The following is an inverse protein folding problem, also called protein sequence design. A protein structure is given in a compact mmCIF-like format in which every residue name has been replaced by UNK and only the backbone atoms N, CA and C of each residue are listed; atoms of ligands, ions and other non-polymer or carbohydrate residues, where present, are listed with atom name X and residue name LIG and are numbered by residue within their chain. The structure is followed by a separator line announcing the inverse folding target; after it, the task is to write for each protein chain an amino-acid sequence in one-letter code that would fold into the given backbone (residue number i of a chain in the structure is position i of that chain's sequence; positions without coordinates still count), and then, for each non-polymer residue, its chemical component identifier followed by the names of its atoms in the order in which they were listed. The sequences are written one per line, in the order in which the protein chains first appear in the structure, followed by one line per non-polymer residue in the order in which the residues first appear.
data_IF_574814091991
#
_entry.id   IF_574814091991
#
_cell.length_a   1.000
_cell.length_b   1.000
_cell.length_c   1.000
_cell.angle_alpha   90.00
_cell.angle_beta   90.00
_cell.angle_gamma   90.00
#
_symmetry.space_group_name_H-M   'P 1'
#
loop_
_entity.id
_entity.type
_entity.pdbx_description
1 polymer ?
#
# COMPACT_ATOMS: atom_id res chain seq x y z
N UNK A 1 -6.91 -44.23 2.78
CA UNK A 1 -6.04 -43.01 2.87
C UNK A 1 -4.25 -43.80 3.62
N UNK A 2 -4.50 -45.14 4.44
CA UNK A 2 -3.38 -45.00 4.48
C UNK A 2 -2.17 -45.31 4.03
N UNK A 3 -2.46 -45.79 3.02
CA UNK A 3 -1.39 -46.93 2.02
C UNK A 3 -0.40 -45.58 1.40
N UNK A 4 -1.07 -44.60 0.72
CA UNK A 4 -0.46 -43.40 0.32
C UNK A 4 0.48 -42.69 1.08
N UNK A 5 0.35 -42.52 2.12
CA UNK A 5 1.30 -41.98 3.42
C UNK A 5 2.11 -42.74 3.39
N UNK A 6 1.94 -44.09 3.37
CA UNK A 6 2.71 -45.04 3.80
C UNK A 6 3.75 -45.32 2.75
N UNK A 7 3.58 -44.69 1.54
CA UNK A 7 4.91 -44.82 0.52
C UNK A 7 5.54 -43.76 0.53
N UNK A 8 4.85 -42.79 0.33
CA UNK A 8 5.71 -41.11 0.27
C UNK A 8 6.57 -41.59 1.98
N UNK A 9 6.05 -42.27 2.53
CA UNK A 9 7.57 -42.06 3.45
C UNK A 9 8.90 -42.72 3.43
N UNK A 10 8.87 -43.80 2.32
CA UNK A 10 9.47 -44.54 2.18
C UNK A 10 10.48 -44.23 0.15
N UNK A 11 9.72 -42.84 -0.25
CA UNK A 11 10.32 -42.23 -1.92
C UNK A 11 10.79 -40.73 -1.38
N UNK A 12 9.91 -40.04 -0.37
CA UNK A 12 10.12 -38.66 -0.23
C UNK A 12 11.02 -38.53 0.95
N UNK A 13 12.13 -38.14 -0.55
CA UNK A 13 13.26 -37.92 1.01
C UNK A 13 12.90 -36.42 1.80
N UNK A 14 11.81 -35.32 1.74
CA UNK A 14 11.74 -34.52 2.11
C UNK A 14 10.24 -33.82 1.73
N UNK A 15 9.24 -33.17 2.83
CA UNK A 15 8.27 -32.12 2.76
C UNK A 15 8.98 -30.69 3.18
N UNK A 16 8.79 -30.12 2.14
CA UNK A 16 8.74 -28.49 2.65
C UNK A 16 7.25 -27.65 2.63
N UNK A 17 7.25 -27.09 3.53
CA UNK A 17 6.22 -26.25 3.78
C UNK A 17 5.88 -25.54 3.49
N UNK A 18 5.14 -24.03 2.79
CA UNK A 18 5.40 -22.41 2.35
C UNK A 18 4.40 -22.27 2.94
N UNK A 19 4.83 -20.64 3.45
CA UNK A 19 3.42 -19.68 3.84
C UNK A 19 2.31 -19.35 2.43
N UNK A 20 1.47 -18.84 2.49
CA UNK A 20 0.38 -18.38 1.35
C UNK A 20 1.43 -16.98 0.79
N UNK A 21 1.93 -16.52 1.71
CA UNK A 21 3.22 -15.14 1.08
C UNK A 21 3.87 -16.08 -0.22
N UNK A 22 4.67 -16.93 0.23
CA UNK A 22 5.51 -17.02 -0.25
C UNK A 22 4.92 -17.63 -1.58
N UNK A 23 3.62 -18.66 -1.70
CA UNK A 23 3.02 -19.29 -2.45
C UNK A 23 2.70 -18.16 -3.66
N UNK A 24 1.97 -16.95 -3.24
CA UNK A 24 1.75 -15.73 -3.90
C UNK A 24 2.82 -14.89 -4.45
N UNK A 25 4.25 -15.41 -4.32
CA UNK A 25 5.58 -14.21 -4.52
C UNK A 25 6.20 -15.44 -5.74
N UNK A 26 5.65 -16.69 -5.47
CA UNK A 26 5.69 -18.02 -6.45
C UNK A 26 4.92 -17.81 -7.87
N UNK A 27 3.80 -17.53 -8.00
CA UNK A 27 2.49 -17.11 -8.79
C UNK A 27 2.97 -15.76 -9.83
N UNK A 28 4.01 -15.03 -8.81
CA UNK A 28 4.26 -13.77 -9.65
C UNK A 28 5.53 -14.29 -10.28
N UNK A 29 6.57 -14.72 -9.83
CA UNK A 29 7.54 -15.25 -10.60
C UNK A 29 7.35 -16.12 -12.11
N UNK A 30 6.43 -16.64 -11.84
CA UNK A 30 5.81 -17.91 -12.95
C UNK A 30 5.63 -17.01 -13.97
N UNK A 31 4.89 -16.12 -13.66
CA UNK A 31 4.08 -14.94 -14.47
C UNK A 31 5.46 -14.08 -15.37
N UNK A 32 5.69 -13.48 -14.58
CA UNK A 32 7.24 -12.71 -15.05
C UNK A 32 8.00 -13.62 -16.15
N UNK A 33 8.18 -14.60 -16.02
CA UNK A 33 9.58 -15.34 -16.30
C UNK A 33 8.77 -15.96 -17.86
N UNK A 34 7.69 -16.79 -17.14
CA UNK A 34 6.71 -17.15 -18.81
C UNK A 34 5.54 -17.00 -19.04
N UNK A 35 4.97 -16.08 -18.68
CA UNK A 35 4.07 -15.97 -18.56
C UNK A 35 2.72 -16.43 -18.36
N UNK A 36 2.96 -17.65 -17.80
CA UNK A 36 1.85 -18.84 -16.98
C UNK A 36 0.99 -18.16 -16.54
N UNK A 37 -0.17 -18.46 -15.94
CA UNK A 37 -0.98 -17.97 -15.06
C UNK A 37 -1.29 -18.87 -14.26
N UNK A 38 -0.76 -19.37 -13.11
CA UNK A 38 -1.33 -20.52 -12.19
C UNK A 38 -2.04 -20.52 -10.87
N UNK A 39 -2.90 -21.25 -10.17
CA UNK A 39 -3.37 -21.32 -9.76
C UNK A 39 -2.44 -21.51 -8.52
N UNK A 40 -2.86 -21.52 -7.02
CA UNK A 40 -1.64 -21.19 -6.00
C UNK A 40 -1.18 -22.85 -5.68
N UNK A 41 -2.18 -24.31 -6.04
CA UNK A 41 -1.44 -25.29 -6.17
C UNK A 41 -0.49 -24.93 -7.19
N UNK A 42 -0.65 -24.56 -8.69
CA UNK A 42 0.35 -24.76 -9.50
C UNK A 42 1.46 -24.06 -8.85
N UNK A 43 1.66 -23.09 -8.26
CA UNK A 43 3.25 -22.18 -7.96
C UNK A 43 3.55 -23.21 -6.60
N UNK A 44 3.21 -24.01 -6.10
CA UNK A 44 3.31 -24.54 -4.77
C UNK A 44 4.97 -25.33 -4.76
N UNK A 45 5.17 -26.00 -5.99
CA UNK A 45 6.61 -26.49 -6.15
C UNK A 45 7.97 -25.64 -6.16
N UNK A 46 7.42 -24.54 -6.83
CA UNK A 46 8.30 -23.23 -7.11
C UNK A 46 8.81 -22.36 -5.87
N UNK A 47 7.25 -22.23 -4.93
CA UNK A 47 7.43 -21.36 -3.55
C UNK A 47 8.45 -22.63 -3.16
N UNK A 48 8.06 -24.03 -3.11
CA UNK A 48 9.44 -24.77 -2.31
C UNK A 48 10.25 -24.74 -2.59
N UNK A 49 11.08 -25.00 -3.98
CA UNK A 49 12.32 -24.66 -4.59
C UNK A 49 12.98 -23.54 -3.98
N UNK A 50 12.11 -22.72 -4.02
CA UNK A 50 12.85 -21.39 -3.72
C UNK A 50 13.31 -21.41 -2.00
N UNK A 51 12.29 -21.47 -1.56
CA UNK A 51 13.29 -22.02 0.22
C UNK A 51 13.70 -22.82 0.45
N UNK A 52 14.03 -24.11 -0.37
CA UNK A 52 14.96 -25.11 0.15
C UNK A 52 16.19 -24.77 -0.45
N UNK A 53 16.19 -24.04 -1.81
CA UNK A 53 17.50 -23.05 -2.13
C UNK A 53 17.64 -21.85 -0.92
N UNK A 54 16.89 -21.29 -0.46
CA UNK A 54 17.61 -20.19 0.20
C UNK A 54 17.86 -20.84 1.58
N UNK A 55 17.38 -22.05 2.08
CA UNK A 55 17.30 -22.67 3.43
C UNK A 55 18.98 -23.66 3.28
N UNK A 56 19.51 -24.12 2.22
CA UNK A 56 20.29 -24.98 2.14
C UNK A 56 21.32 -23.97 1.22
N UNK A 57 21.30 -23.27 0.83
CA UNK A 57 22.62 -22.68 0.19
C UNK A 57 23.18 -23.59 -1.09
N UNK A 58 22.02 -24.00 -1.91
CA UNK A 58 22.05 -24.73 -3.16
C UNK A 58 22.76 -23.99 -4.07
N UNK A 59 23.70 -24.36 -5.02
CA UNK A 59 24.08 -23.71 -6.25
C UNK A 59 24.72 -24.88 -7.15
N UNK A 60 24.47 -24.45 -8.32
CA UNK A 60 25.15 -25.05 -9.51
C UNK A 60 24.03 -26.28 -9.82
N UNK A 61 23.00 -26.53 -9.27
CA UNK A 61 22.30 -27.75 -9.37
C UNK A 61 21.07 -27.35 -10.58
N UNK A 62 20.71 -28.33 -11.10
CA UNK A 62 19.30 -28.09 -12.05
C UNK A 62 17.89 -28.64 -11.32
N UNK A 63 17.36 -27.62 -10.66
CA UNK A 63 15.81 -28.11 -9.94
C UNK A 63 14.71 -28.01 -10.94
N UNK A 64 13.64 -28.64 -10.84
CA UNK A 64 12.29 -29.22 -11.74
C UNK A 64 11.01 -28.89 -10.94
N UNK A 65 10.47 -27.75 -11.17
CA UNK A 65 9.36 -27.69 -10.46
C UNK A 65 8.35 -27.99 -11.62
N UNK A 66 6.90 -29.08 -11.10
CA UNK A 66 5.90 -29.40 -11.73
C UNK A 66 5.06 -28.27 -11.53
N UNK A 67 4.84 -27.34 -12.56
CA UNK A 67 3.18 -26.70 -12.79
C UNK A 67 2.17 -27.34 -12.36
N UNK A 68 1.29 -27.64 -11.56
CA UNK A 68 0.17 -28.68 -11.36
C UNK A 68 -1.45 -28.17 -11.93
N UNK A 69 -1.45 -26.67 -11.43
CA UNK A 69 -2.25 -26.01 -12.11
C UNK A 69 -2.81 -24.74 -12.24
N UNK A 70 -3.67 -24.33 -13.59
CA UNK A 70 -3.68 -23.05 -13.84
C UNK A 70 -5.44 -22.25 -13.47
N UNK A 71 -6.36 -23.32 -12.80
CA UNK A 71 -7.66 -22.98 -12.64
C UNK A 71 -7.81 -21.70 -11.19
N UNK A 72 -7.61 -20.64 -12.02
CA UNK A 72 -7.44 -19.09 -11.70
C UNK A 72 -8.51 -18.62 -11.83
N UNK A 73 -9.62 -17.72 -10.61
CA UNK A 73 -10.09 -16.75 -11.43
C UNK A 73 -9.32 -15.67 -11.47
N UNK A 74 -9.60 -14.82 -12.62
CA UNK A 74 -9.11 -13.20 -12.76
C UNK A 74 -9.05 -12.43 -11.41
N UNK A 75 -10.45 -12.27 -10.83
CA UNK A 75 -10.56 -12.09 -9.38
C UNK A 75 -9.54 -12.52 -8.22
N UNK A 76 -8.62 -13.50 -8.23
CA UNK A 76 -7.57 -13.62 -7.40
C UNK A 76 -6.70 -13.07 -7.62
N UNK A 77 -6.01 -13.16 -8.78
CA UNK A 77 -4.66 -12.82 -9.44
C UNK A 77 -4.69 -11.17 -9.07
N UNK A 78 -5.60 -10.10 -8.74
CA UNK A 78 -5.50 -9.06 -8.06
C UNK A 78 -5.01 -9.75 -6.58
N UNK A 79 -5.79 -10.21 -5.76
CA UNK A 79 -5.76 -10.65 -4.48
C UNK A 79 -4.11 -11.15 -4.34
N UNK A 80 -3.13 -12.13 -5.57
CA UNK A 80 -1.84 -12.67 -5.45
C UNK A 80 -0.55 -11.65 -5.56
N UNK A 81 -1.60 -10.76 -6.40
CA UNK A 81 -0.56 -9.34 -6.94
C UNK A 81 -0.53 -8.33 -5.53
N UNK A 82 -1.41 -8.56 -5.15
CA UNK A 82 -1.38 -7.67 -3.30
C UNK A 82 -1.34 -8.02 -2.38
N UNK A 83 -0.84 -9.09 -2.46
CA UNK A 83 0.04 -9.87 -1.19
C UNK A 83 1.66 -10.72 -1.56
N UNK A 84 1.60 -10.77 -2.97
CA UNK A 84 3.06 -10.70 -3.50
C UNK A 84 3.56 -9.75 -3.02
N UNK A 85 3.88 -8.15 -3.38
CA UNK A 85 4.19 -7.11 -2.87
C UNK A 85 4.41 -7.30 -2.06
N UNK A 86 3.82 -7.60 -0.96
CA UNK A 86 3.86 -7.56 0.78
C UNK A 86 4.51 -8.38 0.73
N UNK A 87 4.82 -9.97 0.40
CA UNK A 87 5.58 -10.71 1.20
C UNK A 87 6.93 -11.13 0.48
N UNK A 88 7.09 -10.07 -0.62
CA UNK A 88 8.87 -9.79 -1.49
C UNK A 88 9.27 -8.59 -0.05
N UNK A 89 8.62 -8.25 0.47
CA UNK A 89 9.04 -7.45 1.24
C UNK A 89 9.29 -5.89 0.53
N UNK A 90 8.94 -5.64 -0.46
CA UNK A 90 8.84 -4.24 -1.50
C UNK A 90 7.88 -3.03 -0.87
N UNK A 91 7.66 -3.42 -0.28
CA UNK A 91 6.13 -2.09 0.25
C UNK A 91 6.79 -2.54 1.81
N UNK A 92 7.40 -1.06 2.61
CA UNK A 92 6.96 -0.98 3.88
C UNK A 92 5.73 -0.40 4.44
N UNK A 93 4.89 -0.73 5.49
CA UNK A 93 3.97 -0.31 5.89
C UNK A 93 4.15 0.68 7.42
N UNK A 94 4.13 1.68 7.53
CA UNK A 94 4.22 2.41 8.63
C UNK A 94 2.94 3.60 9.28
N UNK A 95 3.46 3.35 10.42
CA UNK A 95 2.41 4.39 11.12
C UNK A 95 3.54 5.27 11.53
N UNK A 96 2.99 6.94 11.35
CA UNK A 96 4.09 8.13 11.48
C UNK A 96 3.05 8.81 12.28
N UNK A 97 3.70 9.46 13.19
CA UNK A 97 3.12 10.94 13.81
C UNK A 97 3.87 12.00 13.78
N UNK A 98 2.83 12.85 13.10
CA UNK A 98 3.40 14.24 13.17
C UNK A 98 2.42 15.53 13.80
N UNK A 99 2.66 16.19 13.98
CA UNK A 99 2.46 17.42 14.61
C UNK A 99 1.06 17.91 13.68
N UNK A 100 0.27 18.09 14.44
CA UNK A 100 -1.52 18.77 13.47
C UNK A 100 -1.42 20.00 13.15
N UNK A 101 -0.44 20.50 12.23
CA UNK A 101 -0.08 21.97 11.98
C UNK A 101 0.30 21.86 10.09
N UNK A 102 -0.29 23.17 9.74
CA UNK A 102 -0.13 23.77 8.24
C UNK A 102 1.20 23.00 7.23
N UNK A 103 1.07 22.22 6.84
CA UNK A 103 2.50 21.97 6.03
C UNK A 103 3.88 20.61 6.18
N UNK A 104 2.94 19.92 7.40
CA UNK A 104 3.09 18.49 8.62
C UNK A 104 3.59 17.55 7.45
N UNK A 105 2.31 17.60 6.50
CA UNK A 105 1.72 16.35 4.93
C UNK A 105 3.17 16.67 4.11
N UNK A 106 3.64 17.94 4.39
CA UNK A 106 4.70 18.52 2.89
C UNK A 106 6.07 17.92 3.38
N UNK A 107 6.15 18.06 4.71
CA UNK A 107 7.33 17.87 5.40
C UNK A 107 7.69 16.66 5.50
N UNK A 108 6.75 15.62 5.84
CA UNK A 108 7.00 14.01 5.81
C UNK A 108 6.93 13.88 4.41
N UNK A 109 6.57 14.14 3.52
CA UNK A 109 6.48 13.73 1.85
C UNK A 109 8.28 14.22 1.62
N UNK A 110 8.26 15.57 1.67
CA UNK A 110 9.80 15.52 1.73
C UNK A 110 10.94 14.75 2.14
N UNK A 111 11.05 14.17 3.56
CA UNK A 111 11.66 13.45 4.13
C UNK A 111 11.73 11.97 3.84
N UNK A 112 10.43 11.26 3.00
CA UNK A 112 10.65 10.31 2.85
C UNK A 112 11.41 10.49 1.13
N UNK A 113 12.00 10.93 0.98
CA UNK A 113 12.42 11.98 -0.51
C UNK A 113 12.23 11.05 -1.33
N UNK A 114 12.96 10.12 -2.41
CA UNK A 114 12.59 9.53 -3.51
C UNK A 114 11.85 8.90 -3.70
N UNK A 115 11.26 7.94 -2.34
CA UNK A 115 10.56 7.04 -2.48
C UNK A 115 9.10 6.81 -2.90
N UNK A 116 8.66 6.19 -3.68
CA UNK A 116 7.52 5.72 -4.00
C UNK A 116 6.70 5.71 -3.17
N UNK A 117 6.02 6.48 -3.00
CA UNK A 117 4.36 6.59 -1.56
C UNK A 117 3.74 5.29 -2.80
N UNK A 118 2.98 4.48 -1.85
CA UNK A 118 2.14 3.71 -2.62
C UNK A 118 0.71 3.87 -1.87
N UNK A 119 0.59 3.83 -0.62
CA UNK A 119 -0.67 4.25 0.35
C UNK A 119 -0.24 6.27 1.09
N UNK A 120 -1.19 6.47 1.28
CA UNK A 120 -0.95 7.48 2.25
C UNK A 120 -2.32 8.07 2.56
N UNK A 121 -2.71 7.69 3.75
CA UNK A 121 -4.26 7.69 4.52
C UNK A 121 -4.05 7.90 5.90
N UNK A 122 -4.88 9.43 6.24
CA UNK A 122 -4.85 10.06 7.46
C UNK A 122 -6.70 10.91 7.24
N UNK A 123 -7.16 10.52 8.38
CA UNK A 123 -8.14 11.65 9.20
C UNK A 123 -8.04 12.12 10.43
N UNK A 124 -8.13 13.13 10.12
CA UNK A 124 -8.62 14.64 11.47
C UNK A 124 -9.07 13.97 12.75
N UNK A 125 -8.37 13.78 13.69
CA UNK A 125 -8.60 13.47 14.80
C UNK A 125 -8.22 14.72 16.16
N UNK A 126 -9.26 14.95 16.65
CA UNK A 126 -9.10 16.33 17.57
C UNK A 126 -7.55 16.02 18.57
N UNK A 127 -6.84 16.32 18.61
CA UNK A 127 -5.77 16.47 19.30
C UNK A 127 -4.70 17.89 18.88
N UNK A 128 -3.02 17.26 19.19
CA UNK A 128 -1.84 17.92 18.47
C UNK A 128 -1.44 17.36 17.40
N UNK A 129 -1.50 15.71 17.92
CA UNK A 129 -1.06 14.83 17.01
C UNK A 129 -2.07 14.33 15.98
N UNK A 130 -1.36 14.34 14.78
CA UNK A 130 -2.00 13.51 13.61
C UNK A 130 -0.64 12.10 13.41
N UNK A 131 -1.54 11.29 13.03
CA UNK A 131 -0.88 10.08 12.85
C UNK A 131 -1.79 9.02 10.98
N UNK A 132 -0.18 9.53 10.65
CA UNK A 132 -0.23 9.00 9.25
C UNK A 132 -0.34 7.17 9.35
N UNK A 133 -1.29 6.90 8.48
CA UNK A 133 -1.21 5.40 7.51
C UNK A 133 -0.31 5.73 6.19
N UNK A 134 0.95 4.62 5.98
CA UNK A 134 1.97 5.52 4.82
C UNK A 134 2.22 4.00 3.89
N UNK A 135 2.27 3.60 3.03
CA UNK A 135 2.60 2.75 2.12
C UNK A 135 3.90 3.58 1.41
N UNK A 136 4.88 2.59 1.72
CA UNK A 136 6.64 3.27 0.67
C UNK A 136 6.88 2.09 -0.01
N UNK A 137 7.08 2.23 -1.12
CA UNK A 137 8.10 1.46 -2.02
C UNK A 137 9.39 1.09 -1.12
N UNK A 138 9.65 0.21 -0.88
CA UNK A 138 11.24 -0.49 -0.56
C UNK A 138 12.26 -1.49 -1.86
N UNK A 139 13.33 -2.02 -1.12
CA UNK A 139 13.81 -2.81 -1.90
C UNK A 139 14.71 -3.61 -0.56
N UNK A 140 14.29 -4.78 -0.68
CA UNK A 140 15.61 -5.75 0.27
C UNK A 140 17.07 -5.46 0.24
N UNK A 141 17.62 -5.49 -1.21
CA UNK A 141 19.23 -5.45 -0.84
C UNK A 141 19.58 -3.47 -1.23
N UNK A 142 18.45 -2.98 -1.98
CA UNK A 142 19.41 -1.80 -2.40
C UNK A 142 18.20 -0.37 -1.76
N UNK A 143 17.19 -1.00 -0.96
CA UNK A 143 16.89 0.23 -0.23
C UNK A 143 16.55 -0.41 1.02
N UNK A 144 16.58 -0.71 2.21
CA UNK A 144 15.54 -1.27 3.09
C UNK A 144 15.19 -1.08 3.73
N UNK A 145 14.10 -1.69 4.54
CA UNK A 145 12.92 -0.72 5.24
C UNK A 145 14.22 -0.27 6.16
N UNK A 146 14.91 -0.99 6.68
CA UNK A 146 15.56 -0.85 8.44
C UNK A 146 15.86 0.55 7.60
N UNK A 147 16.94 1.22 6.44
CA UNK A 147 17.28 2.36 6.45
C UNK A 147 16.31 3.52 6.02
N UNK A 148 15.19 3.11 6.04
CA UNK A 148 13.90 3.70 6.10
C UNK A 148 13.26 4.13 6.94
N UNK A 149 13.36 3.85 7.87
CA UNK A 149 12.77 3.68 9.76
C UNK A 149 13.57 4.43 10.11
N UNK A 150 14.95 3.76 10.02
CA UNK A 150 16.16 4.92 10.65
C UNK A 150 16.06 6.11 10.47
N UNK A 151 16.56 6.49 9.27
CA UNK A 151 16.39 7.92 8.68
C UNK A 151 15.10 8.55 8.90
N UNK A 152 14.12 7.94 9.04
CA UNK A 152 13.30 8.69 9.85
C UNK A 152 12.83 9.29 11.32
N UNK A 153 13.38 8.01 12.16
CA UNK A 153 13.51 8.69 13.22
C UNK A 153 14.75 9.54 13.77
N UNK A 154 15.94 9.82 12.90
CA UNK A 154 16.61 9.99 13.12
C UNK A 154 16.48 11.97 12.61
N UNK A 155 14.96 12.24 12.11
CA UNK A 155 14.68 13.24 11.51
C UNK A 155 13.46 13.54 12.96
N UNK A 156 13.38 12.46 13.67
CA UNK A 156 12.30 12.79 14.99
C UNK A 156 11.20 12.76 15.05
N UNK A 157 11.26 12.13 13.72
CA UNK A 157 9.78 11.20 13.38
C UNK A 157 9.45 9.63 14.45
N UNK A 158 8.08 9.80 14.82
CA UNK A 158 7.32 8.69 15.79
C UNK A 158 7.13 8.20 14.87
N UNK A 159 7.82 6.43 14.47
CA UNK A 159 7.63 5.91 13.23
C UNK A 159 7.56 4.32 14.28
N UNK A 160 6.32 3.72 13.78
CA UNK A 160 5.46 2.40 14.11
C UNK A 160 5.77 1.70 12.69
N UNK A 161 6.51 0.29 12.42
CA UNK A 161 6.69 -0.60 11.59
C UNK A 161 5.59 -1.65 11.55
N UNK A 162 4.47 -1.21 10.68
CA UNK A 162 3.52 -1.96 10.51
C UNK A 162 3.51 -3.41 8.93
N UNK A 163 4.54 -3.47 9.02
CA UNK A 163 4.79 -4.37 7.47
C UNK A 163 4.49 -5.62 7.83
N UNK A 164 4.71 -6.33 8.98
CA UNK A 164 4.92 -7.81 9.31
C UNK A 164 3.44 -7.87 9.92
N UNK A 165 2.30 -6.94 10.19
CA UNK A 165 1.31 -6.86 10.86
C UNK A 165 0.38 -6.79 9.73
N UNK A 166 -0.59 -8.28 10.11
CA UNK A 166 -1.86 -9.03 8.90
C UNK A 166 -2.59 -8.11 9.22
N UNK A 167 -3.16 -7.62 10.75
CA UNK A 167 -4.41 -6.90 10.63
C UNK A 167 -4.43 -5.66 10.06
N UNK A 168 -2.74 -4.98 9.98
CA UNK A 168 -2.68 -3.61 8.98
C UNK A 168 -2.53 -3.69 7.46
N UNK A 169 -2.00 -5.44 7.32
CA UNK A 169 -2.31 -5.65 5.93
C UNK A 169 -3.57 -5.92 5.60
N UNK A 170 -4.02 -6.58 5.88
CA UNK A 170 -5.50 -7.17 5.44
C UNK A 170 -6.96 -6.09 5.85
N UNK A 171 -6.57 -5.54 6.88
CA UNK A 171 -8.03 -4.80 7.07
C UNK A 171 -7.81 -3.03 7.15
N UNK A 172 -6.85 -2.73 7.72
CA UNK A 172 -6.96 -1.59 8.49
C UNK A 172 -6.17 -0.54 6.88
N UNK A 173 -5.44 -1.09 6.71
CA UNK A 173 -5.25 -0.34 5.21
C UNK A 173 -6.55 0.38 4.20
N UNK A 174 -7.71 -0.36 4.88
CA UNK A 174 -9.08 -0.22 4.06
C UNK A 174 -10.00 0.81 4.78
N UNK A 175 -9.95 0.42 5.89
CA UNK A 175 -10.89 0.98 7.06
C UNK A 175 -10.00 2.55 7.45
N UNK A 176 -8.45 2.82 7.28
CA UNK A 176 -8.29 4.07 7.43
C UNK A 176 -8.81 5.32 7.07
N UNK A 177 -9.56 6.02 7.68
CA UNK A 177 -10.42 6.91 7.34
C UNK A 177 -11.90 7.58 8.49
N UNK A 178 -12.40 6.37 8.87
CA UNK A 178 -13.29 6.62 10.19
C UNK A 178 -14.67 7.79 9.67
N UNK A 179 -15.14 8.90 10.97
CA UNK A 179 -16.18 9.51 10.83
C UNK A 179 -15.47 11.12 11.05
N UNK A 180 -16.06 11.71 10.51
CA UNK A 180 -15.75 13.07 10.63
C UNK A 180 -15.74 13.61 12.02
N UNK A 181 -14.99 14.45 12.58
CA UNK A 181 -15.63 15.31 14.32
C UNK A 181 -16.54 15.60 14.05
N UNK A 182 -17.72 15.22 14.90
CA UNK A 182 -18.96 16.11 14.97
C UNK A 182 -19.15 18.10 14.64
N UNK A 183 -19.89 18.25 13.84
CA UNK A 183 -19.97 19.83 13.08
C UNK A 183 -18.57 19.58 12.41
N UNK A 184 -17.94 19.23 12.02
CA UNK A 184 -17.21 19.54 11.28
C UNK A 184 -17.97 20.12 9.77
N UNK A 185 -17.12 21.38 9.14
CA UNK A 185 -17.72 21.85 8.02
C UNK A 185 -16.61 21.86 6.53
N UNK A 186 -16.86 20.50 6.34
CA UNK A 186 -15.09 19.90 5.50
C UNK A 186 -15.69 20.22 3.62
N UNK A 187 -15.16 20.34 3.04
CA UNK A 187 -15.66 20.41 1.57
C UNK A 187 -14.77 18.93 0.74
N UNK A 188 -15.46 18.06 0.26
CA UNK A 188 -15.27 16.45 0.15
C UNK A 188 -15.17 16.42 -1.10
N UNK A 189 -13.56 16.19 -1.76
CA UNK A 189 -13.15 16.33 -3.31
C UNK A 189 -12.65 15.05 -3.39
N UNK A 190 -12.54 15.06 -4.57
CA UNK A 190 -11.97 13.36 -5.21
C UNK A 190 -10.88 14.08 -6.20
N UNK A 191 -10.05 13.93 -6.73
CA UNK A 191 -8.97 14.11 -7.93
C UNK A 191 -8.22 13.16 -8.23
N UNK A 192 -8.00 13.37 -9.64
CA UNK A 192 -7.28 12.39 -10.56
C UNK A 192 -6.36 12.86 -10.93
N UNK A 193 -5.16 12.82 -11.29
CA UNK A 193 -3.97 12.73 -12.43
C UNK A 193 -2.93 11.90 -12.22
N UNK A 194 -2.11 12.16 -13.20
CA UNK A 194 -1.46 11.21 -14.34
C UNK A 194 -0.18 11.08 -13.01
N UNK A 195 -0.14 9.51 -12.39
CA UNK A 195 0.80 8.98 -12.06
C UNK A 195 2.25 9.01 -12.32
N UNK A 196 3.32 9.42 -11.50
CA UNK A 196 4.67 9.81 -11.84
C UNK A 196 5.58 9.90 -10.47
N UNK A 197 6.97 9.39 -10.07
CA UNK A 197 7.71 10.01 -9.36
C UNK A 197 7.29 11.40 -8.57
N UNK A 198 6.69 11.62 -7.15
CA UNK A 198 6.93 12.54 -6.56
C UNK A 198 5.13 13.44 -6.94
N UNK A 199 4.21 12.88 -7.41
CA UNK A 199 2.95 13.54 -7.86
C UNK A 199 2.23 13.55 -6.64
N UNK A 200 1.93 13.02 -5.85
CA UNK A 200 1.43 13.41 -4.28
C UNK A 200 2.24 14.61 -3.85
N UNK A 201 3.43 14.59 -3.71
CA UNK A 201 4.68 15.70 -3.35
C UNK A 201 3.87 16.95 -4.35
N UNK A 202 3.95 17.06 -5.35
CA UNK A 202 3.28 18.14 -6.31
C UNK A 202 1.61 18.57 -6.31
N UNK A 203 1.02 17.47 -5.78
CA UNK A 203 -0.35 17.55 -5.28
C UNK A 203 -0.53 18.70 -4.68
N UNK A 204 0.24 17.97 -3.37
CA UNK A 204 0.71 19.05 -2.26
C UNK A 204 0.75 20.40 -1.95
N UNK A 205 1.98 20.50 -3.06
CA UNK A 205 2.54 21.70 -2.98
C UNK A 205 2.27 22.76 -3.90
N UNK A 206 1.01 22.39 -4.71
CA UNK A 206 -0.05 23.12 -5.37
C UNK A 206 -1.30 23.46 -4.88
N UNK A 207 -1.94 22.31 -3.90
CA UNK A 207 -2.58 22.65 -2.75
C UNK A 207 -2.74 24.38 -1.65
N UNK A 208 -1.15 23.77 -2.07
CA UNK A 208 -0.83 25.01 -1.15
C UNK A 208 -1.36 24.71 0.78
N UNK A 209 -1.12 25.73 1.62
CA UNK A 209 -1.26 25.42 2.87
C UNK A 209 -2.26 26.78 3.31
N UNK A 210 -3.36 26.85 2.54
CA UNK A 210 -4.75 27.92 2.31
C UNK A 210 -5.57 27.22 2.97
N UNK A 211 -5.99 26.01 2.75
CA UNK A 211 -6.86 25.18 3.79
C UNK A 211 -6.41 23.97 3.86
N UNK A 212 -6.94 23.62 5.51
CA UNK A 212 -6.93 22.45 6.56
C UNK A 212 -7.05 21.34 5.85
N UNK A 213 -6.82 20.32 6.00
CA UNK A 213 -6.89 18.62 5.12
C UNK A 213 -7.27 18.00 6.51
N UNK A 214 -8.24 17.94 6.32
CA UNK A 214 -9.24 17.02 7.33
C UNK A 214 -9.45 15.58 7.07
N UNK A 215 -8.96 15.20 5.70
CA UNK A 215 -9.49 14.10 5.60
C UNK A 215 -8.04 13.87 4.22
N UNK A 216 -7.26 12.79 4.31
CA UNK A 216 -7.03 12.29 3.31
C UNK A 216 -6.56 10.94 2.67
N UNK A 217 -6.65 10.58 1.48
CA UNK A 217 -6.96 9.13 0.85
C UNK A 217 -6.10 9.06 -0.54
N UNK A 218 -5.27 8.56 -0.23
CA UNK A 218 -4.06 8.17 -1.66
C UNK A 218 -3.79 6.87 -1.54
N UNK A 219 -4.04 6.14 -2.52
CA UNK A 219 -3.65 4.66 -3.56
C UNK A 219 -3.40 4.58 -4.44
N UNK A 220 -1.78 4.31 -4.67
CA UNK A 220 -1.61 4.25 -6.00
C UNK A 220 -1.63 2.63 -6.40
N UNK A 221 -2.52 1.82 -6.73
CA UNK A 221 -1.97 0.61 -7.61
C UNK A 221 -1.65 0.19 -8.50
N UNK A 222 -0.54 1.01 -9.13
CA UNK A 222 0.05 1.22 -10.78
C UNK A 222 -0.86 1.15 -11.73
N UNK A 223 -1.87 1.80 -11.49
CA UNK A 223 -2.91 2.25 -12.37
C UNK A 223 -2.11 3.52 -13.24
N UNK A 224 -2.26 4.38 -14.19
CA UNK A 224 -2.07 5.41 -14.99
C UNK A 224 -2.32 6.39 -14.44
N UNK A 225 -3.33 6.21 -13.81
CA UNK A 225 -3.80 7.51 -13.09
C UNK A 225 -3.82 7.04 -11.65
N UNK A 226 -3.42 8.19 -10.42
CA UNK A 226 -3.58 8.33 -8.92
C UNK A 226 -4.54 9.28 -8.42
N UNK A 227 -5.42 8.80 -8.16
CA UNK A 227 -6.70 8.88 -7.21
C UNK A 227 -6.40 9.66 -5.75
N UNK A 228 -7.25 10.65 -5.40
CA UNK A 228 -6.51 10.97 -4.12
C UNK A 228 -8.12 11.70 -3.87
N UNK A 229 -8.64 10.95 -2.47
CA UNK A 229 -9.76 11.31 -1.76
C UNK A 229 -9.35 12.36 -0.75
N UNK A 230 -9.84 13.87 -0.64
CA UNK A 230 -9.24 14.81 0.32
C UNK A 230 -10.83 15.25 0.77
N UNK A 231 -10.53 15.92 2.29
CA UNK A 231 -11.38 16.56 2.37
C UNK A 231 -11.14 18.08 3.12
N UNK A 232 -11.56 19.33 2.61
CA UNK A 232 -10.44 20.53 3.17
C UNK A 232 -11.66 20.87 4.39
N UNK A 233 -11.16 21.96 5.07
CA UNK A 233 -11.76 22.77 5.36
C UNK A 233 -11.96 24.11 5.42
N UNK A 234 -12.59 24.67 4.50
CA UNK A 234 -13.07 25.58 3.82
C UNK A 234 -13.80 27.01 4.89
N UNK A 235 -12.85 28.15 5.27
CA UNK A 235 -13.88 28.75 5.89
C UNK A 235 -14.66 29.53 4.81
N UNK A 236 -16.15 30.00 5.70
CA UNK A 236 -17.47 29.97 4.74
C UNK A 236 -17.21 31.11 3.67
N UNK A 237 -16.12 32.15 4.27
CA UNK A 237 -16.27 33.42 3.17
C UNK A 237 -15.22 33.27 1.87
N UNK A 238 -14.37 32.08 2.06
CA UNK A 238 -13.83 31.86 0.99
C UNK A 238 -14.29 30.23 -0.44
N UNK A 239 -15.47 30.24 0.20
CA UNK A 239 -16.21 28.82 -0.41
C UNK A 239 -16.81 29.17 -1.54
N UNK A 240 -16.85 30.46 -2.13
CA UNK A 240 -17.23 31.29 -3.31
C UNK A 240 -15.62 31.19 -4.43
N UNK A 241 -14.54 31.27 -3.38
CA UNK A 241 -13.10 31.31 -4.78
C UNK A 241 -12.46 29.85 -4.58
N UNK A 242 -12.96 28.73 -3.97
CA UNK A 242 -12.63 26.86 -3.86
C UNK A 242 -12.91 27.21 -5.60
N UNK A 243 -13.79 26.88 -6.59
CA UNK A 243 -13.37 26.36 -7.45
C UNK A 243 -12.46 27.10 -8.67
N UNK A 244 -12.29 27.87 -8.56
CA UNK A 244 -11.08 29.15 -9.09
C UNK A 244 -9.90 28.83 -8.90
N UNK A 245 -9.58 28.61 -7.63
CA UNK A 245 -8.35 28.16 -6.79
C UNK A 245 -7.86 26.37 -7.07
N UNK A 246 -8.70 25.37 -6.91
CA UNK A 246 -8.86 24.23 -7.84
C UNK A 246 -8.36 24.52 -9.45
N UNK A 247 -9.27 24.55 -10.26
CA UNK A 247 -9.09 24.97 -11.56
C UNK A 247 -7.74 25.21 -11.78
N UNK A 248 -7.44 26.49 -11.14
CA UNK A 248 -5.90 26.80 -11.05
C UNK A 248 -4.80 25.39 -11.05
N UNK A 249 -4.95 24.99 -9.87
CA UNK A 249 -4.28 23.51 -9.96
C UNK A 249 -4.18 22.51 -10.67
N UNK A 250 -5.04 23.03 -11.69
CA UNK A 250 -5.23 22.32 -13.23
C UNK A 250 -5.06 20.94 -13.29
N UNK A 251 -6.04 20.18 -11.97
CA UNK A 251 -6.03 18.81 -12.14
C UNK A 251 -7.53 18.44 -11.97
N UNK A 252 -8.27 17.23 -12.65
CA UNK A 252 -9.52 16.92 -12.38
C UNK A 252 -9.63 16.79 -11.28
N UNK A 253 -11.00 17.11 -10.51
CA UNK A 253 -11.65 17.15 -9.28
C UNK A 253 -13.25 17.21 -9.61
N UNK A 254 -13.81 16.41 -8.91
CA UNK A 254 -15.24 16.58 -8.42
C UNK A 254 -15.60 17.01 -6.90
N UNK A 255 -16.48 17.52 -7.17
CA UNK A 255 -17.25 17.80 -4.97
C UNK A 255 -18.58 16.18 -5.08
N UNK A 256 -17.81 15.89 -3.66
CA UNK A 256 -18.19 14.71 -3.54
C UNK A 256 -19.21 15.36 -1.67
N UNK A 257 -19.28 16.28 -1.52
CA UNK A 257 -19.52 16.81 0.05
C UNK A 257 -20.87 16.14 0.07
N UNK A 258 -22.22 16.05 -0.76
CA UNK A 258 -22.93 15.54 -0.88
C UNK A 258 -23.17 14.18 -1.22
N UNK A 259 -22.15 13.50 -1.35
CA UNK A 259 -22.63 12.15 -1.95
C UNK A 259 -22.90 11.36 -0.54
N UNK A 260 -24.09 10.28 -1.08
CA UNK A 260 -24.54 9.85 0.07
C UNK A 260 -23.62 9.09 0.85
N UNK A 261 -22.80 7.88 0.24
CA UNK A 261 -22.07 7.53 0.47
C UNK A 261 -20.84 7.71 1.70
N UNK A 262 -20.45 9.13 1.16
CA UNK A 262 -19.82 9.87 2.36
C UNK A 262 -20.78 10.19 3.85
N UNK A 263 -21.71 11.04 3.48
CA UNK A 263 -22.42 11.61 4.65
C UNK A 263 -22.74 10.07 5.35
N UNK A 264 -23.01 9.25 4.72
CA UNK A 264 -23.35 7.58 6.17
C UNK A 264 -22.35 6.98 6.52
N UNK A 265 -21.06 6.79 6.05
CA UNK A 265 -20.00 6.46 6.50
C UNK A 265 -18.12 7.35 6.95
N UNK A 266 -18.26 8.55 6.60
CA UNK A 266 -17.86 9.51 6.98
C UNK A 266 -17.58 10.59 7.07
N UNK A 267 -18.84 10.98 6.40
CA UNK A 267 -19.02 12.64 7.29
C UNK A 267 -19.92 12.43 8.72
#
# INVERSE_FOLDING_TARGET
MPIALSLCRHFVDEVVTVSSDELCAAIKDIYDDTRSITEPSGALAVAGIKKYVARDGVQGQTLVAIDSGANVNFDRLRHVAERAELGEQREAIIAVTIPEQPGSFRAFCQALGKRQITEFNYRYYPGKEARLFVGVQTHPVHDPREQLLGSLREQGYNVLDLTDNELAKLHVRHTVGGHAAPGADERVLRFEFPERPGALLGFLERLGKRWNISLFHYRNHGAAEARVFAALEVPGDELAGLPLALDEMGYRYWDETDNPAYKLFLG
#
